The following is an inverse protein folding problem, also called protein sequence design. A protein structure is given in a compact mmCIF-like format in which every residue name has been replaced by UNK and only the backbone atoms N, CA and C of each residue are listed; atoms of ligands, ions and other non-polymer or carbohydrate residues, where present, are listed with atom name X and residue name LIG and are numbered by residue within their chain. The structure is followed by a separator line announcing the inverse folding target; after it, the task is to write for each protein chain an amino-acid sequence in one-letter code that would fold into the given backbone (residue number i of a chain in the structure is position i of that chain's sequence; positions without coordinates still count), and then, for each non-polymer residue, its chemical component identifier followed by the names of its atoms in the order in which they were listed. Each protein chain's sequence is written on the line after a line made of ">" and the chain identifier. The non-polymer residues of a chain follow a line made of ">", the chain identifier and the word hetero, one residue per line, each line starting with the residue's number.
data_IF_606238982007
#
_entry.id   IF_606238982007
#
_cell.length_a   1.000
_cell.length_b   1.000
_cell.length_c   1.000
_cell.angle_alpha   90.00
_cell.angle_beta   90.00
_cell.angle_gamma   90.00
#
_symmetry.space_group_name_H-M   'P 1'
#
loop_
_entity.id
_entity.type
_entity.pdbx_description
1 polymer ?
#
# COMPACT_ATOMS: atom_id res chain seq x y z
N UNK A 1 -22.95 12.03 7.58
CA UNK A 1 -22.63 10.30 8.09
C UNK A 1 -21.67 10.15 8.54
N UNK A 2 -20.78 9.96 8.54
CA UNK A 2 -19.44 9.51 9.03
C UNK A 2 -18.81 10.54 10.09
N UNK A 3 -19.20 11.65 9.45
CA UNK A 3 -18.54 12.87 10.94
C UNK A 3 -19.50 12.49 11.98
N UNK A 4 -21.10 12.11 11.70
CA UNK A 4 -21.98 11.72 12.83
C UNK A 4 -21.71 10.61 13.58
N UNK A 5 -20.75 9.48 12.94
CA UNK A 5 -20.81 8.53 13.60
C UNK A 5 -19.26 8.30 14.22
N UNK A 6 -18.12 8.66 13.79
CA UNK A 6 -16.99 9.52 14.44
C UNK A 6 -16.76 10.49 15.18
N UNK A 7 -18.31 11.04 15.61
CA UNK A 7 -18.17 12.50 17.17
C UNK A 7 -18.36 11.60 18.14
N UNK A 8 -19.03 10.21 17.92
CA UNK A 8 -18.92 9.47 19.40
C UNK A 8 -17.90 8.86 20.06
N UNK A 9 -17.23 8.66 18.77
CA UNK A 9 -15.86 7.90 19.16
C UNK A 9 -14.57 8.54 20.08
N UNK A 10 -14.07 7.94 21.26
CA UNK A 10 -12.89 8.50 21.60
C UNK A 10 -11.27 7.67 20.99
N UNK A 11 -11.20 6.44 20.12
CA UNK A 11 -10.35 5.73 19.97
C UNK A 11 -10.74 5.03 18.96
N UNK A 12 -10.10 5.52 17.47
CA UNK A 12 -10.52 4.99 16.04
C UNK A 12 -9.22 3.98 16.03
N UNK A 13 -9.97 2.75 15.46
CA UNK A 13 -8.58 1.90 14.50
C UNK A 13 -9.13 1.30 13.19
N UNK A 14 -8.91 2.06 12.31
CA UNK A 14 -8.31 1.89 11.06
C UNK A 14 -7.72 0.79 10.43
N UNK A 15 -8.30 -0.42 10.41
CA UNK A 15 -8.25 -1.68 10.07
C UNK A 15 -7.93 -2.03 8.51
N UNK A 16 -6.68 -2.32 7.88
CA UNK A 16 -6.47 -3.15 6.97
C UNK A 16 -6.62 -4.20 6.30
N UNK A 17 -6.75 -4.73 5.33
CA UNK A 17 -6.74 -6.48 5.33
C UNK A 17 -5.67 -6.89 4.82
N UNK A 18 -5.26 -7.86 5.42
CA UNK A 18 -3.33 -8.52 5.40
C UNK A 18 -2.89 -8.19 4.03
N UNK A 19 -3.90 -8.77 3.04
CA UNK A 19 -3.79 -8.51 1.30
C UNK A 19 -3.61 -6.95 0.71
N UNK A 20 -3.59 -6.15 1.72
CA UNK A 20 -2.94 -4.41 1.42
C UNK A 20 -2.60 -3.92 -0.10
N UNK A 21 -2.82 -3.34 -0.55
CA UNK A 21 -1.59 -2.48 -1.28
C UNK A 21 -1.50 -1.12 -1.15
N UNK A 22 -0.98 -0.34 -1.77
CA UNK A 22 -0.45 1.02 -1.42
C UNK A 22 -1.60 1.81 -1.65
N UNK A 23 -1.93 1.93 -2.67
CA UNK A 23 -3.25 2.29 -2.58
C UNK A 23 -4.47 2.40 -1.24
N UNK A 24 -4.39 1.02 -0.51
CA UNK A 24 -5.14 0.89 0.39
C UNK A 24 -4.59 1.63 1.54
N UNK A 25 -3.22 1.68 2.26
CA UNK A 25 -2.26 2.53 2.84
C UNK A 25 -2.76 3.93 2.58
N UNK A 26 -2.81 4.32 1.33
CA UNK A 26 -3.25 5.72 1.24
C UNK A 26 -4.26 6.25 1.68
N UNK A 27 -5.69 5.35 1.33
CA UNK A 27 -6.54 5.43 1.52
C UNK A 27 -6.97 5.47 3.13
N UNK A 28 -6.06 5.05 3.68
CA UNK A 28 -6.09 5.15 5.65
C UNK A 28 -5.08 5.89 6.06
N UNK A 29 -3.93 6.34 5.70
CA UNK A 29 -3.01 7.19 6.00
C UNK A 29 -3.99 8.84 5.85
N UNK A 30 -5.06 8.82 4.93
CA UNK A 30 -5.44 10.09 4.66
C UNK A 30 -6.15 10.42 5.70
N UNK A 31 -7.22 9.04 5.72
CA UNK A 31 -8.44 9.45 6.52
C UNK A 31 -7.66 9.74 7.63
N UNK A 32 -6.49 9.01 7.92
CA UNK A 32 -5.71 8.86 9.72
C UNK A 32 -5.91 10.24 9.84
N UNK A 33 -5.04 10.60 9.22
CA UNK A 33 -4.84 12.38 9.32
C UNK A 33 -6.03 12.90 9.00
N UNK A 34 -6.56 13.33 8.37
CA UNK A 34 -7.84 13.82 8.62
C UNK A 34 -8.16 13.26 9.95
N UNK A 35 -8.73 12.31 10.22
CA UNK A 35 -9.13 12.22 12.15
C UNK A 35 -8.45 12.88 13.46
N UNK A 36 -7.05 12.50 12.64
CA UNK A 36 -5.92 12.85 13.39
C UNK A 36 -6.23 14.84 13.80
N UNK A 37 -5.88 15.30 12.87
CA UNK A 37 -6.87 17.14 12.87
C UNK A 37 -8.19 17.46 13.36
N UNK A 38 -8.62 16.50 13.27
CA UNK A 38 -10.41 16.91 14.20
C UNK A 38 -10.01 15.96 15.74
N UNK A 39 -8.72 16.34 16.16
CA UNK A 39 -8.29 15.70 17.61
C UNK A 39 -8.79 14.41 18.16
N UNK A 40 -9.04 13.23 16.90
CA UNK A 40 -9.45 12.12 17.39
C UNK A 40 -8.18 10.85 17.57
N UNK A 41 -8.11 10.45 18.65
CA UNK A 41 -6.75 9.47 18.98
C UNK A 41 -7.20 8.15 17.38
N UNK A 42 -6.19 8.41 16.72
CA UNK A 42 -6.40 6.92 15.20
C UNK A 42 -4.95 6.01 15.43
N UNK A 43 -5.08 5.03 15.34
CA UNK A 43 -4.93 3.74 15.18
C UNK A 43 -4.65 2.86 13.93
N UNK A 44 -3.21 2.56 13.00
CA UNK A 44 -4.05 1.37 12.00
C UNK A 44 -3.47 0.44 12.42
N UNK A 45 -4.63 -0.57 11.82
CA UNK A 45 -4.10 -1.82 12.62
C UNK A 45 -3.89 -2.97 11.13
N UNK A 46 -3.25 -3.82 10.92
CA UNK A 46 -2.75 -4.71 9.83
C UNK A 46 -2.23 -5.84 10.21
N UNK A 47 -3.03 -7.17 9.80
CA UNK A 47 -1.87 -8.61 10.31
C UNK A 47 -0.19 -8.48 10.24
N UNK A 48 -0.34 -7.62 8.80
CA UNK A 48 1.30 -7.62 8.84
C UNK A 48 1.88 -6.37 8.84
N UNK A 49 2.97 -5.96 9.00
CA UNK A 49 3.60 -4.72 8.74
C UNK A 49 3.72 -3.72 7.78
N UNK A 50 3.40 -2.65 7.38
CA UNK A 50 3.22 -1.99 6.80
C UNK A 50 4.78 -1.47 5.92
N UNK A 51 4.92 -2.18 4.63
CA UNK A 51 6.38 -1.56 4.15
C UNK A 51 6.71 -0.16 4.56
N UNK A 52 7.86 -0.37 5.12
CA UNK A 52 8.79 1.39 5.71
C UNK A 52 8.77 1.60 4.01
N UNK A 53 8.84 1.07 3.00
CA UNK A 53 9.07 2.30 1.61
C UNK A 53 7.72 2.85 1.71
N UNK A 54 6.66 2.57 1.81
CA UNK A 54 5.59 2.84 1.81
C UNK A 54 5.16 3.96 2.60
N UNK A 55 5.51 4.05 3.82
CA UNK A 55 5.84 4.84 5.00
C UNK A 55 6.73 6.13 4.58
N UNK A 56 8.09 5.99 3.86
CA UNK A 56 8.65 6.55 2.97
C UNK A 56 8.50 7.54 1.88
N UNK A 57 7.69 6.72 1.21
CA UNK A 57 6.67 7.41 0.11
C UNK A 57 5.83 8.67 0.77
N UNK A 58 4.94 8.59 1.82
CA UNK A 58 4.20 9.11 2.46
C UNK A 58 5.18 9.97 2.57
N UNK A 59 6.10 10.34 3.64
CA UNK A 59 6.63 10.58 3.96
C UNK A 59 6.01 11.80 5.31
N UNK A 60 4.90 10.67 5.67
CA UNK A 60 4.10 11.65 6.70
C UNK A 60 4.27 11.41 8.49
N UNK A 61 3.71 12.45 9.46
CA UNK A 61 4.14 12.30 10.61
C UNK A 61 3.65 10.65 11.42
N UNK A 62 4.75 10.48 12.26
CA UNK A 62 4.25 8.92 12.66
C UNK A 62 2.62 8.75 13.11
N UNK A 63 2.00 7.91 12.50
CA UNK A 63 1.07 7.63 13.04
C UNK A 63 0.81 6.25 13.97
N UNK A 64 0.40 5.94 14.77
CA UNK A 64 0.20 4.93 15.37
C UNK A 64 -0.27 3.58 15.33
N UNK A 65 0.73 2.29 14.79
CA UNK A 65 0.04 0.95 14.22
C UNK A 65 0.42 0.30 15.08
N UNK A 66 -0.25 -1.17 14.43
CA UNK A 66 -0.99 -2.04 15.51
C UNK A 66 -0.82 -3.53 14.75
N UNK A 67 -0.23 -4.23 14.97
CA UNK A 67 -0.49 -5.85 14.52
C UNK A 67 -1.73 -6.94 15.31
N UNK A 68 -1.78 -6.61 16.21
CA UNK A 68 -2.85 -6.92 17.18
C UNK A 68 -3.74 -6.20 17.83
N UNK A 69 -5.19 -6.67 18.55
CA UNK A 69 -6.06 -6.27 19.30
C UNK A 69 -5.41 -6.16 20.86
N UNK A 70 -4.82 -4.98 21.57
CA UNK A 70 -4.48 -4.68 23.10
C UNK A 70 -5.62 -5.51 23.23
N UNK A 71 -5.17 -6.57 24.31
CA UNK A 71 -6.25 -7.51 25.32
C UNK A 71 -6.70 -5.86 26.34
N UNK A 72 -8.11 -5.84 26.79
CA UNK A 72 -8.56 -5.45 27.78
C UNK A 72 -7.72 -5.57 29.17
N UNK A 73 -6.81 -4.80 29.59
CA UNK A 73 -6.13 -4.61 30.86
C UNK A 73 -7.04 -4.01 31.91
N UNK A 74 -6.86 -4.57 33.29
CA UNK A 74 -7.43 -4.14 34.56
C UNK A 74 -6.06 -3.54 35.42
N UNK A 75 -6.00 -2.11 35.51
CA UNK A 75 -4.81 -1.39 36.36
C UNK A 75 -5.74 -1.28 38.26
N UNK A 76 -5.35 -1.74 38.59
CA UNK A 76 -5.70 -1.70 39.91
C UNK A 76 -4.62 -0.66 41.14
N UNK A 77 -4.57 0.74 41.23
CA UNK A 77 -4.38 1.14 41.96
C UNK A 77 -4.46 2.29 43.08
N UNK A 78 -3.54 2.29 43.96
CA UNK A 78 -3.63 2.44 45.35
C UNK A 78 -3.18 4.19 45.60
N UNK A 79 -3.48 5.10 46.37
CA UNK A 79 -3.56 6.57 46.35
C UNK A 79 -2.23 6.13 47.41
N UNK A 80 -1.38 6.37 47.35
CA UNK A 80 0.28 6.80 48.88
C UNK A 80 0.09 8.00 49.70
N UNK A 81 -1.10 8.88 49.16
CA UNK A 81 -1.21 10.65 49.68
C UNK A 81 -1.12 10.00 51.54
N UNK A 82 -1.79 9.00 51.57
CA UNK A 82 -2.31 8.92 53.27
C UNK A 82 -1.29 8.01 53.89
N UNK A 83 -0.67 7.20 53.53
CA UNK A 83 0.38 6.53 53.80
C UNK A 83 0.94 5.48 52.79
N UNK A 84 1.94 4.67 53.43
CA UNK A 84 3.32 3.55 52.58
C UNK A 84 2.49 2.05 52.47
N UNK A 85 3.14 1.28 51.46
CA UNK A 85 2.81 -0.27 51.78
C UNK A 85 4.58 -0.55 52.17
N UNK A 86 4.04 -1.81 52.50
CA UNK A 86 5.01 -2.91 52.87
C UNK A 86 5.15 -4.05 52.05
N UNK A 87 4.18 -4.51 51.54
CA UNK A 87 4.12 -5.79 50.61
C UNK A 87 2.40 -5.11 50.21
N UNK A 88 2.52 -5.80 49.15
CA UNK A 88 1.13 -6.43 47.69
C UNK A 88 1.49 -7.54 47.66
N UNK A 89 0.64 -8.53 47.97
CA UNK A 89 0.48 -9.70 47.69
C UNK A 89 -0.90 -10.36 47.10
N UNK A 90 -1.14 -11.05 46.14
CA UNK A 90 -2.11 -11.43 45.47
C UNK A 90 -2.22 -13.40 45.81
N UNK A 91 -3.35 -13.99 45.80
CA UNK A 91 -4.14 -15.46 45.71
C UNK A 91 -4.95 -15.44 44.86
N UNK A 92 -5.42 -16.36 44.73
CA UNK A 92 -6.78 -16.99 44.18
C UNK A 92 -7.69 -17.68 44.76
N UNK A 93 -8.96 -16.82 44.63
CA UNK A 93 -9.88 -17.91 45.55
C UNK A 93 -10.69 -18.29 44.28
N UNK A 94 -12.01 -19.47 44.77
CA UNK A 94 -12.74 -19.95 44.54
C UNK A 94 -13.63 -19.64 42.70
N UNK A 95 -13.85 -17.93 43.04
CA UNK A 95 -14.28 -17.22 41.68
C UNK A 95 -13.77 -15.83 41.77
N UNK A 96 -12.52 -15.35 42.71
CA UNK A 96 -11.95 -14.19 42.14
C UNK A 96 -10.39 -13.95 42.98
N UNK A 97 -9.60 -13.10 42.06
CA UNK A 97 -8.36 -13.05 42.50
C UNK A 97 -8.30 -11.90 43.81
N UNK A 98 -7.90 -12.00 44.92
CA UNK A 98 -7.47 -10.94 46.20
C UNK A 98 -6.08 -10.01 45.98
N UNK A 99 -6.20 -8.78 46.21
CA UNK A 99 -5.05 -8.70 46.43
C UNK A 99 -4.85 -8.11 47.92
N UNK A 100 -3.82 -8.35 48.53
CA UNK A 100 -3.45 -8.12 50.12
C UNK A 100 -2.84 -6.99 50.17
N UNK A 101 -2.53 -5.73 50.46
CA UNK A 101 -2.32 -4.85 50.82
C UNK A 101 -1.51 -4.38 52.51
N UNK A 102 -0.67 -4.52 52.54
CA UNK A 102 -0.20 -4.59 53.58
C UNK A 102 0.47 -3.20 54.22
N UNK A 103 -0.08 -2.40 54.91
CA UNK A 103 0.23 -1.12 55.03
C UNK A 103 2.19 -0.73 55.99
N UNK A 104 2.73 -0.12 55.91
CA UNK A 104 3.90 0.34 56.64
C UNK A 104 3.63 1.48 57.82
N UNK A 105 2.79 2.39 57.16
CA UNK A 105 2.62 3.43 58.00
C UNK A 105 1.33 3.93 56.49
N UNK A 106 0.16 4.47 58.14
CA UNK A 106 -1.56 4.66 57.61
C UNK A 106 -2.09 3.28 57.33
N UNK A 107 -3.23 3.81 57.23
CA UNK A 107 -4.36 3.21 56.84
C UNK A 107 -5.20 3.26 55.54
N UNK A 108 -5.16 2.61 54.25
CA UNK A 108 -5.92 2.59 52.95
C UNK A 108 -7.45 2.07 53.14
N UNK A 109 -8.42 3.01 52.64
CA UNK A 109 -9.75 2.43 52.46
C UNK A 109 -9.78 2.33 51.01
N UNK A 110 -11.30 1.87 50.97
CA UNK A 110 -11.99 1.61 49.58
C UNK A 110 -11.95 2.71 48.67
N UNK A 111 -11.87 4.52 49.21
CA UNK A 111 -11.90 5.09 48.51
C UNK A 111 -10.47 5.33 48.03
N UNK A 112 -9.52 4.52 48.23
CA UNK A 112 -8.18 4.81 48.22
C UNK A 112 -7.65 3.83 47.11
N UNK A 113 -8.68 3.46 46.49
CA UNK A 113 -8.22 2.09 45.92
C UNK A 113 -8.97 2.86 44.30
N UNK A 114 -8.40 2.73 43.02
CA UNK A 114 -8.66 3.67 41.86
C UNK A 114 -8.74 2.01 41.13
N UNK A 115 -10.01 1.80 40.38
CA UNK A 115 -9.62 1.00 39.15
C UNK A 115 -10.06 1.58 37.71
N UNK A 116 -9.27 1.16 37.13
CA UNK A 116 -9.03 1.79 35.76
C UNK A 116 -8.81 0.53 34.92
N UNK A 117 -9.34 0.58 33.20
CA UNK A 117 -9.31 -0.37 32.47
C UNK A 117 -8.69 0.74 31.45
N UNK A 118 -7.57 -0.26 30.81
CA UNK A 118 -6.19 0.43 29.68
C UNK A 118 -6.29 -0.84 29.33
N UNK A 119 -5.78 -0.15 27.29
CA UNK A 119 -5.64 -1.78 26.22
C UNK A 119 -7.43 -2.16 26.35
N UNK A 120 -7.47 -2.26 25.20
CA UNK A 120 -8.91 -2.69 24.38
C UNK A 120 -9.60 -1.68 23.92
N UNK A 121 -9.09 -0.67 23.58
CA UNK A 121 -9.47 0.97 23.76
C UNK A 121 -10.23 1.16 23.02
N UNK A 122 -10.50 0.92 21.69
CA UNK A 122 -11.34 1.28 20.25
C UNK A 122 -12.31 1.15 20.13
N UNK A 123 -13.52 2.22 20.60
CA UNK A 123 -14.93 2.50 20.51
C UNK A 123 -15.69 2.07 19.13
N UNK A 124 -14.44 2.27 18.03
CA UNK A 124 -14.69 2.56 16.59
C UNK A 124 -13.98 1.86 15.88
N UNK A 125 -14.41 0.36 14.90
CA UNK A 125 -13.57 0.18 13.80
C UNK A 125 -13.68 1.15 12.31
N UNK A 126 -13.05 1.57 11.90
CA UNK A 126 -13.03 1.58 10.28
C UNK A 126 -12.28 0.49 9.44
N UNK A 127 -13.10 -0.60 8.27
CA UNK A 127 -12.56 -1.34 7.38
C UNK A 127 -11.99 -0.55 6.66
N UNK A 128 -11.03 -0.19 5.61
CA UNK A 128 -10.71 -0.02 4.20
C UNK A 128 -10.25 -1.23 3.53
N UNK A 129 -10.96 -1.37 2.79
CA UNK A 129 -10.44 -2.13 1.10
C UNK A 129 -10.41 -3.99 1.58
N UNK A 130 -11.38 -4.12 2.59
CA UNK A 130 -11.29 -5.24 3.12
C UNK A 130 -12.88 -5.72 2.87
N UNK A 131 -13.09 -7.00 1.83
CA UNK A 131 -13.78 -7.58 1.84
C UNK A 131 -15.04 -8.15 2.50
N UNK A 132 -14.39 -9.17 3.39
CA UNK A 132 -14.68 -9.75 4.67
C UNK A 132 -13.97 -9.63 5.76
N UNK A 133 -14.20 -9.93 7.09
CA UNK A 133 -13.68 -9.86 8.24
C UNK A 133 -12.54 -10.86 8.32
N UNK A 134 -12.60 -11.71 7.52
CA UNK A 134 -11.62 -13.31 7.32
C UNK A 134 -10.48 -12.43 6.85
N UNK A 135 -10.56 -11.24 6.06
CA UNK A 135 -9.54 -11.01 4.82
C UNK A 135 -8.65 -9.93 5.81
N UNK A 136 -8.78 -9.57 7.19
CA UNK A 136 -7.81 -8.79 7.98
C UNK A 136 -7.07 -9.71 8.65
N UNK A 137 -6.91 -10.89 8.77
CA UNK A 137 -5.97 -11.86 8.66
C UNK A 137 -5.87 -12.24 10.12
N UNK A 138 -4.99 -12.46 10.72
CA UNK A 138 -4.70 -12.75 12.54
C UNK A 138 -5.13 -11.91 13.66
N UNK A 139 -4.66 -10.31 12.76
CA UNK A 139 -5.38 -9.40 13.45
C UNK A 139 -6.99 -9.64 14.11
N UNK A 140 -7.73 -10.16 12.84
CA UNK A 140 -9.28 -10.77 13.25
C UNK A 140 -9.11 -11.75 13.69
N UNK A 141 -8.62 -12.94 13.14
CA UNK A 141 -8.43 -14.30 14.23
C UNK A 141 -8.24 -14.65 15.61
N UNK A 142 -7.60 -13.91 15.98
CA UNK A 142 -7.06 -13.91 17.40
C UNK A 142 -7.67 -13.33 18.26
N UNK A 143 -9.29 -12.46 17.55
CA UNK A 143 -9.72 -11.67 18.84
C UNK A 143 -11.08 -11.66 18.18
N UNK A 144 -11.57 -12.30 17.08
CA UNK A 144 -13.34 -12.42 16.52
C UNK A 144 -13.88 -11.73 17.43
N UNK A 145 -14.00 -12.08 19.06
CA UNK A 145 -15.00 -11.75 19.73
C UNK A 145 -14.79 -10.25 19.54
N UNK A 146 -13.83 -9.42 19.75
CA UNK A 146 -13.41 -7.82 19.59
C UNK A 146 -14.47 -7.27 18.67
N UNK A 147 -14.98 -7.86 17.59
CA UNK A 147 -15.29 -7.24 16.12
C UNK A 147 -17.05 -7.91 16.46
N UNK A 148 -17.48 -8.06 17.42
CA UNK A 148 -19.08 -8.48 17.43
C UNK A 148 -19.43 -6.94 18.27
N UNK A 149 -18.35 -6.68 19.35
CA UNK A 149 -18.81 -5.57 20.41
C UNK A 149 -18.13 -4.16 19.95
N UNK A 150 -17.99 -3.79 18.94
CA UNK A 150 -17.37 -2.40 18.30
C UNK A 150 -18.46 -2.62 17.52
N UNK A 151 -18.39 -1.24 17.31
CA UNK A 151 -18.94 -0.35 16.01
C UNK A 151 -17.85 -0.68 14.82
N UNK A 152 -18.92 -1.53 13.99
CA UNK A 152 -17.77 -1.01 12.14
C UNK A 152 -18.29 -0.25 10.99
N UNK A 153 -17.37 0.69 10.51
CA UNK A 153 -17.55 1.19 9.07
C UNK A 153 -16.57 0.43 8.23
N UNK A 154 -17.60 0.13 6.81
CA UNK A 154 -17.15 -1.11 5.87
C UNK A 154 -17.11 0.30 4.69
N UNK A 155 -15.70 0.31 4.29
CA UNK A 155 -15.26 0.95 3.14
C UNK A 155 -14.45 0.55 2.68
N UNK A 156 -15.01 -0.26 0.95
CA UNK A 156 -15.15 -0.58 0.32
C UNK A 156 -15.41 -0.55 -1.51
N UNK A 157 -14.35 -0.67 -2.31
CA UNK A 157 -14.76 -0.73 -3.92
C UNK A 157 -14.86 -2.12 -4.27
N UNK A 158 -15.03 -2.59 -3.78
CA UNK A 158 -15.48 -4.13 -4.36
C UNK A 158 -16.52 -5.00 -4.27
N UNK A 159 -17.51 -4.81 -5.29
CA UNK A 159 -18.67 -5.74 -5.70
C UNK A 159 -19.10 -6.34 -4.72
N UNK A 160 -18.10 -7.32 -4.72
CA UNK A 160 -18.24 -8.61 -3.69
C UNK A 160 -17.85 -8.90 -2.30
N UNK A 161 -18.07 -7.43 -1.75
CA UNK A 161 -17.83 -7.18 -0.90
C UNK A 161 -19.01 -7.74 0.43
N UNK A 162 -18.99 -8.47 1.29
CA UNK A 162 -19.64 -9.17 2.00
C UNK A 162 -21.13 -8.48 3.43
N UNK A 163 -20.50 -7.10 2.85
CA UNK A 163 -21.21 -6.19 4.13
C UNK A 163 -21.38 -6.14 5.42
N UNK A 164 -20.71 -6.55 6.55
CA UNK A 164 -20.33 -7.37 7.43
C UNK A 164 -19.92 -6.28 8.88
N UNK A 165 -19.81 -4.91 8.06
CA UNK A 165 -20.58 -4.40 9.12
C UNK A 165 -21.17 -3.60 9.25
N UNK A 166 -21.11 -2.71 10.61
CA UNK A 166 -23.09 -2.08 11.06
C UNK A 166 -23.14 -0.40 10.53
N UNK A 167 -22.11 0.09 9.46
CA UNK A 167 -22.22 1.23 8.35
C UNK A 167 -21.53 0.69 6.94
N UNK A 168 -21.94 0.34 5.95
CA UNK A 168 -21.74 0.37 4.79
C UNK A 168 -21.23 1.30 4.03
N UNK A 169 -20.17 1.68 3.29
CA UNK A 169 -19.74 2.38 2.47
C UNK A 169 -18.76 1.93 0.96
N UNK A 170 -19.57 0.98 0.89
CA UNK A 170 -19.17 0.24 -0.71
C UNK A 170 -20.00 0.81 -1.88
N UNK A 171 -19.22 1.73 -2.65
CA UNK A 171 -19.07 2.41 -3.60
C UNK A 171 -18.02 1.65 -4.83
N UNK A 172 -18.84 2.15 -6.11
CA UNK A 172 -17.89 1.78 -6.96
C UNK A 172 -17.12 3.22 -7.45
N UNK A 173 -15.86 2.80 -7.22
CA UNK A 173 -15.00 3.91 -7.72
C UNK A 173 -13.53 3.06 -8.11
N UNK A 174 -12.79 4.39 -8.84
CA UNK A 174 -11.56 3.99 -9.38
C UNK A 174 -10.59 3.72 -8.19
N UNK A 175 -10.82 4.67 -6.99
CA UNK A 175 -9.28 3.83 -5.91
C UNK A 175 -10.29 3.84 -4.76
N UNK A 176 -9.71 3.35 -3.70
CA UNK A 176 -10.27 3.12 -2.29
C UNK A 176 -9.41 4.93 -1.62
N UNK A 177 -8.63 5.20 -2.38
CA UNK A 177 -8.25 6.72 -2.18
C UNK A 177 -8.83 7.68 -2.78
N UNK A 178 -9.46 7.45 -4.36
CA UNK A 178 -10.56 8.27 -4.47
C UNK A 178 -11.80 8.12 -3.87
N UNK A 179 -12.70 6.77 -3.34
CA UNK A 179 -13.41 7.08 -2.49
C UNK A 179 -13.22 7.54 -1.10
N UNK A 180 -12.03 7.49 -0.38
CA UNK A 180 -12.24 8.35 0.80
C UNK A 180 -12.02 9.79 0.24
N UNK A 181 -11.25 10.24 -0.40
CA UNK A 181 -11.28 11.92 -0.88
C UNK A 181 -12.98 12.23 -0.76
N UNK A 182 -13.62 11.48 -1.37
CA UNK A 182 -14.84 11.64 -1.63
C UNK A 182 -15.93 11.69 -0.36
N UNK A 183 -15.53 10.53 0.54
CA UNK A 183 -15.67 11.03 2.13
C UNK A 183 -15.84 12.02 3.00
N UNK A 184 -14.25 12.69 2.99
CA UNK A 184 -13.72 13.62 3.70
C UNK A 184 -14.46 14.62 3.17
N UNK A 185 -15.01 14.99 2.18
CA UNK A 185 -15.46 16.22 0.99
C UNK A 185 -16.68 16.45 1.35
N UNK A 186 -17.43 14.78 1.49
CA UNK A 186 -18.94 15.03 2.14
C UNK A 186 -19.50 14.94 3.47
N UNK A 187 -18.17 14.83 3.95
CA UNK A 187 -18.60 15.02 5.51
C UNK A 187 -17.93 16.40 5.89
N UNK A 188 -17.94 18.12 5.09
CA UNK A 188 -17.01 18.70 5.42
C UNK A 188 -15.95 18.69 6.10
N UNK A 189 -15.10 17.58 6.15
CA UNK A 189 -13.94 17.67 6.55
C UNK A 189 -12.79 18.61 5.92
N UNK A 190 -11.50 19.33 6.64
CA UNK A 190 -10.56 20.16 5.81
C UNK A 190 -9.57 19.00 5.19
N UNK A 191 -9.53 19.42 3.35
CA UNK A 191 -8.51 18.42 2.96
C UNK A 191 -7.49 19.54 3.00
N UNK A 192 -6.53 18.95 3.72
CA UNK A 192 -5.26 19.73 3.60
C UNK A 192 -4.08 19.08 2.53
N UNK A 193 -2.95 19.76 2.18
CA UNK A 193 -2.09 19.60 1.10
C UNK A 193 -1.41 17.97 1.47
N UNK A 194 -1.46 17.76 2.70
CA UNK A 194 -0.40 16.26 3.03
C UNK A 194 -1.83 15.24 2.81
N UNK A 195 -3.03 15.52 3.47
CA UNK A 195 -3.83 14.37 3.19
C UNK A 195 -3.92 14.27 1.34
N UNK A 196 -4.26 15.36 0.91
CA UNK A 196 -4.52 15.51 -0.40
C UNK A 196 -3.46 14.55 -1.50
N UNK A 197 -2.33 14.87 -0.93
CA UNK A 197 -0.91 14.69 -1.67
C UNK A 197 -0.88 12.87 -1.45
N UNK A 198 -1.28 12.49 -0.14
CA UNK A 198 -1.67 11.25 0.70
C UNK A 198 -2.42 10.10 -0.59
N UNK A 199 -3.64 11.28 -0.32
CA UNK A 199 -4.75 9.98 -1.51
C UNK A 199 -4.34 10.13 -2.94
N UNK A 200 -3.64 11.25 -3.43
CA UNK A 200 -3.49 11.36 -4.93
C UNK A 200 -2.34 10.16 -5.27
N UNK A 201 -1.43 9.75 -3.83
CA UNK A 201 -0.43 8.76 -4.42
C UNK A 201 -0.60 7.89 -4.94
N UNK A 202 -2.43 7.28 -3.93
CA UNK A 202 -3.07 6.20 -4.08
C UNK A 202 -3.83 6.14 -5.23
N UNK A 203 -4.15 6.99 -5.79
CA UNK A 203 -5.24 7.67 -6.34
C UNK A 203 -4.38 7.57 -8.22
N UNK A 204 -3.16 7.92 -7.99
CA UNK A 204 -2.12 7.77 -9.21
C UNK A 204 -1.52 6.22 -9.30
N UNK A 205 -1.31 5.78 -8.08
CA UNK A 205 -1.15 3.85 -8.04
C UNK A 205 -1.99 3.32 -8.84
N UNK A 206 -3.62 3.35 -8.36
CA UNK A 206 -4.56 2.37 -8.77
C UNK A 206 -4.52 2.92 -10.15
N UNK A 207 -4.21 4.25 -10.84
CA UNK A 207 -5.08 4.39 -12.17
C UNK A 207 -3.53 4.44 -13.08
N UNK A 208 -2.65 3.32 -12.17
CA UNK A 208 -0.88 3.27 -13.46
C UNK A 208 -0.66 4.09 -14.06
N UNK A 209 -0.52 5.02 -13.11
CA UNK A 209 0.13 6.60 -13.48
C UNK A 209 -0.76 7.57 -14.16
N UNK A 210 -2.00 7.15 -14.32
CA UNK A 210 -3.05 8.25 -15.07
C UNK A 210 -2.68 7.77 -16.75
N UNK A 211 -2.13 5.99 -17.33
CA UNK A 211 -2.25 6.01 -18.64
C UNK A 211 -3.82 5.91 -19.50
N UNK A 212 -4.86 5.21 -18.68
CA UNK A 212 -6.16 5.34 -18.83
C UNK A 212 -7.34 6.53 -19.02
N UNK A 213 -7.55 6.86 -20.43
CA UNK A 213 -7.77 8.23 -20.80
C UNK A 213 -8.29 9.10 -19.68
N UNK A 214 -8.90 10.21 -20.01
CA UNK A 214 -9.56 10.82 -19.13
C UNK A 214 -9.30 11.04 -17.77
N UNK A 215 -8.69 9.83 -17.19
CA UNK A 215 -8.12 10.12 -15.19
C UNK A 215 -7.45 11.31 -15.57
N UNK A 216 -5.94 11.81 -16.21
CA UNK A 216 -4.68 12.52 -16.09
C UNK A 216 -5.71 13.99 -15.71
N UNK A 217 -6.27 14.63 -17.28
CA UNK A 217 -7.35 15.47 -16.83
C UNK A 217 -7.84 16.00 -15.57
N UNK A 218 -8.71 14.95 -14.74
CA UNK A 218 -9.41 15.22 -13.81
C UNK A 218 -8.63 15.49 -12.69
N UNK A 219 -7.09 14.58 -12.99
CA UNK A 219 -6.63 14.55 -11.77
C UNK A 219 -5.47 15.94 -11.44
N UNK A 220 -5.24 16.30 -12.16
CA UNK A 220 -4.67 17.97 -12.74
C UNK A 220 -6.01 19.23 -12.44
N UNK A 221 -6.56 18.83 -12.66
CA UNK A 221 -7.16 20.08 -12.29
C UNK A 221 -7.55 19.94 -11.20
N UNK A 222 -8.17 18.50 -10.44
CA UNK A 222 -7.96 18.86 -8.98
C UNK A 222 -6.79 19.08 -7.87
N UNK A 223 -5.40 18.87 -8.69
CA UNK A 223 -4.28 19.26 -7.45
C UNK A 223 -4.46 20.39 -7.87
N UNK A 224 -4.47 21.36 -9.25
CA UNK A 224 -4.63 22.67 -9.88
C UNK A 224 -5.13 23.47 -8.48
N UNK A 225 -6.28 23.33 -8.49
CA UNK A 225 -7.55 24.01 -7.56
C UNK A 225 -7.22 23.99 -6.44
N UNK A 226 -6.32 22.86 -6.08
CA UNK A 226 -5.63 22.93 -4.58
C UNK A 226 -4.75 23.53 -4.19
N UNK A 227 -3.57 24.13 -5.28
CA UNK A 227 -2.49 24.90 -5.50
C UNK A 227 -1.41 23.61 -5.08
N UNK A 228 -1.32 23.05 -5.64
CA UNK A 228 -0.41 21.37 -5.88
C UNK A 228 -0.23 21.20 -7.18
N UNK A 229 0.98 21.11 -7.33
CA UNK A 229 1.52 19.99 -8.62
C UNK A 229 1.88 19.10 -8.07
N UNK A 230 1.35 18.15 -9.61
CA UNK A 230 1.65 16.96 -10.13
C UNK A 230 2.76 16.08 -9.71
N UNK A 231 3.55 16.80 -10.25
CA UNK A 231 5.40 16.69 -9.55
C UNK A 231 6.00 16.23 -8.41
N UNK A 232 4.80 17.08 -7.45
CA UNK A 232 5.00 17.29 -6.10
C UNK A 232 4.63 16.35 -5.54
N UNK A 233 3.42 15.79 -5.91
CA UNK A 233 2.41 14.55 -5.31
C UNK A 233 3.47 13.25 -5.58
N UNK A 234 3.76 13.40 -6.96
CA UNK A 234 4.38 11.88 -7.51
C UNK A 234 5.93 11.41 -7.28
N UNK A 235 6.78 12.58 -7.43
CA UNK A 235 8.31 12.38 -7.40
C UNK A 235 8.38 11.52 -6.25
N UNK A 236 8.35 11.56 -5.04
CA UNK A 236 8.23 10.25 -4.11
C UNK A 236 7.99 9.11 -4.25
N UNK A 237 7.49 8.95 -5.46
CA UNK A 237 6.97 7.11 -5.34
C UNK A 237 7.89 6.64 -6.50
N UNK A 238 8.86 8.04 -7.00
CA UNK A 238 9.96 7.35 -8.37
C UNK A 238 11.22 7.47 -7.92
N UNK A 239 11.54 8.49 -6.73
CA UNK A 239 12.73 8.56 -6.44
C UNK A 239 13.46 7.63 -5.47
N UNK A 240 12.96 6.58 -5.41
CA UNK A 240 12.44 5.39 -4.70
C UNK A 240 13.57 4.07 -5.01
N UNK A 241 14.13 3.67 -6.27
CA UNK A 241 13.80 2.60 -6.32
C UNK A 241 15.75 2.27 -6.15
N UNK A 242 15.82 1.06 -5.33
CA UNK A 242 17.54 1.10 -5.54
C UNK A 242 17.88 -0.17 -6.16
N UNK A 243 19.05 0.09 -6.39
CA UNK A 243 19.94 -0.90 -7.38
C UNK A 243 19.40 -2.49 -7.62
N UNK A 244 19.26 -3.07 -5.93
CA UNK A 244 19.11 -4.16 -6.03
C UNK A 244 18.01 -4.69 -7.25
N UNK A 245 16.63 -3.92 -6.84
CA UNK A 245 15.42 -3.87 -7.19
C UNK A 245 15.72 -3.56 -8.87
N UNK A 246 16.55 -2.74 -9.19
CA UNK A 246 16.89 -2.05 -10.64
C UNK A 246 17.66 -3.55 -11.71
N UNK A 247 18.72 -4.26 -10.92
CA UNK A 247 19.15 -5.56 -11.28
C UNK A 247 17.98 -6.61 -11.00
N UNK A 248 16.90 -6.67 -10.42
CA UNK A 248 16.30 -7.72 -10.13
C UNK A 248 15.08 -7.60 -11.52
N UNK A 249 14.43 -6.12 -11.79
CA UNK A 249 13.94 -5.81 -12.83
C UNK A 249 14.49 -6.28 -14.65
N UNK A 250 16.01 -5.89 -14.37
CA UNK A 250 16.59 -6.55 -15.47
C UNK A 250 16.88 -7.53 -15.69
N UNK A 251 16.61 -8.35 -14.90
CA UNK A 251 16.55 -9.95 -14.59
C UNK A 251 15.69 -10.68 -15.35
N UNK A 252 14.22 -9.97 -14.31
CA UNK A 252 12.96 -10.64 -15.08
C UNK A 252 12.89 -10.11 -16.53
N UNK A 253 13.16 -8.95 -17.20
CA UNK A 253 12.95 -8.51 -18.67
C UNK A 253 14.20 -9.41 -19.86
N UNK A 254 15.62 -10.02 -18.82
CA UNK A 254 16.00 -10.94 -19.41
C UNK A 254 15.75 -11.86 -19.49
N UNK A 255 15.22 -12.83 -18.65
CA UNK A 255 14.47 -13.85 -18.44
C UNK A 255 13.03 -14.16 -19.09
N UNK A 256 12.60 -13.04 -19.98
CA UNK A 256 11.02 -13.85 -20.46
C UNK A 256 11.06 -14.50 -21.40
N UNK A 257 10.71 -15.52 -21.41
CA UNK A 257 10.52 -16.35 -22.49
C UNK A 257 8.82 -16.66 -22.71
N UNK A 258 8.58 -16.39 -24.09
CA UNK A 258 7.09 -16.58 -24.67
C UNK A 258 6.71 -18.62 -24.45
N UNK A 259 5.69 -18.44 -23.95
CA UNK A 259 5.70 -19.97 -23.60
C UNK A 259 4.23 -20.36 -24.36
N UNK A 260 3.41 -19.17 -24.63
CA UNK A 260 2.17 -19.74 -25.82
C UNK A 260 1.99 -18.33 -26.51
N UNK A 261 1.14 -18.06 -27.41
CA UNK A 261 0.84 -16.91 -27.97
C UNK A 261 0.14 -15.82 -26.98
N UNK A 262 -0.43 -16.31 -26.18
CA UNK A 262 -1.23 -15.34 -24.94
C UNK A 262 -0.29 -15.49 -23.72
N UNK A 263 0.61 -16.47 -23.12
CA UNK A 263 1.47 -16.36 -21.90
C UNK A 263 2.65 -16.23 -22.26
N UNK A 264 3.17 -15.13 -21.58
CA UNK A 264 4.78 -14.95 -21.47
C UNK A 264 5.25 -15.38 -19.34
N UNK A 265 6.31 -15.69 -19.53
CA UNK A 265 6.91 -16.60 -18.12
C UNK A 265 8.02 -15.74 -18.04
N UNK A 266 8.64 -15.49 -16.64
CA UNK A 266 9.96 -14.66 -16.03
C UNK A 266 10.52 -15.87 -14.99
N UNK A 267 11.18 -16.78 -15.03
CA UNK A 267 11.96 -17.33 -14.28
C UNK A 267 12.93 -16.28 -13.15
N UNK A 268 13.24 -16.38 -12.18
CA UNK A 268 13.85 -15.83 -11.04
C UNK A 268 14.53 -16.60 -9.95
N UNK A 269 15.67 -17.52 -10.10
CA UNK A 269 16.05 -17.97 -8.96
C UNK A 269 16.79 -17.54 -7.71
N UNK A 270 16.79 -17.91 -6.69
CA UNK A 270 16.94 -17.21 -5.46
C UNK A 270 18.70 -16.14 -5.57
N UNK A 271 19.13 -16.80 -6.21
CA UNK A 271 20.66 -15.86 -6.47
C UNK A 271 20.62 -14.53 -7.61
N UNK A 272 19.27 -14.46 -7.94
CA UNK A 272 18.77 -13.29 -8.47
C UNK A 272 18.19 -12.13 -7.81
N UNK A 273 17.70 -12.89 -6.50
CA UNK A 273 16.91 -11.93 -5.69
C UNK A 273 17.58 -11.19 -4.34
N UNK A 274 19.17 -11.27 -4.26
CA UNK A 274 19.91 -10.95 -3.06
C UNK A 274 19.64 -9.78 -2.93
N UNK A 275 19.41 -9.52 -1.46
CA UNK A 275 18.82 -7.84 -1.18
C UNK A 275 17.57 -7.14 -1.86
N UNK A 276 16.99 -8.50 -2.41
CA UNK A 276 15.40 -7.38 -3.22
C UNK A 276 14.18 -8.02 -2.21
N UNK A 277 13.76 -6.54 -1.34
CA UNK A 277 12.65 -6.71 -0.54
C UNK A 277 11.23 -7.61 -1.75
N UNK A 278 10.95 -8.78 -2.30
CA UNK A 278 10.16 -8.93 -3.07
C UNK A 278 8.95 -8.07 -2.85
N UNK A 279 8.12 -8.13 -1.85
CA UNK A 279 7.25 -7.41 -1.32
C UNK A 279 6.64 -5.89 -2.03
N UNK A 280 7.92 -5.33 -2.35
CA UNK A 280 8.16 -4.25 -2.68
C UNK A 280 7.93 -4.13 -4.12
N UNK A 281 8.18 -5.08 -4.86
CA UNK A 281 8.40 -4.96 -6.47
C UNK A 281 6.64 -5.33 -6.99
N UNK A 282 5.93 -4.18 -7.44
CA UNK A 282 5.51 -3.68 -8.84
C UNK A 282 4.56 -2.59 -8.65
N UNK A 283 4.79 -1.38 -8.53
CA UNK A 283 4.40 -0.67 -8.50
C UNK A 283 4.17 -0.56 -9.96
N UNK A 284 2.36 -0.27 -10.30
CA UNK A 284 2.20 -0.85 -11.78
C UNK A 284 2.77 0.49 -12.94
N UNK A 285 3.41 1.94 -12.36
CA UNK A 285 4.11 2.77 -12.77
C UNK A 285 5.57 2.00 -13.77
N UNK A 286 6.18 1.31 -12.72
CA UNK A 286 7.54 0.46 -13.02
C UNK A 286 7.15 -0.54 -13.63
N UNK A 287 6.11 -1.27 -13.25
CA UNK A 287 5.97 -3.23 -14.38
C UNK A 287 6.14 -2.58 -15.87
N UNK A 288 6.95 -2.87 -16.69
CA UNK A 288 7.30 -2.69 -18.00
C UNK A 288 6.77 -4.41 -17.89
N UNK A 289 6.71 -4.87 -17.26
CA UNK A 289 6.39 -6.65 -17.78
C UNK A 289 5.38 -6.99 -18.35
N UNK A 290 4.00 -6.19 -17.17
CA UNK A 290 2.32 -6.15 -17.78
C UNK A 290 2.29 -5.78 -18.98
N UNK A 291 3.42 -5.01 -19.93
CA UNK A 291 3.02 -4.88 -20.86
C UNK A 291 3.52 -5.30 -22.30
N UNK A 292 3.94 -6.55 -21.98
CA UNK A 292 3.97 -7.44 -23.24
C UNK A 292 2.87 -7.41 -24.80
N UNK A 293 3.58 -6.75 -25.84
CA UNK A 293 2.08 -6.61 -27.01
C UNK A 293 2.00 -8.02 -27.30
N UNK A 294 0.41 -8.28 -26.98
CA UNK A 294 0.47 -9.69 -28.35
C UNK A 294 -0.50 -10.95 -26.86
N UNK A 295 -0.07 -10.87 -25.71
CA UNK A 295 0.10 -11.35 -24.41
C UNK A 295 -0.76 -11.15 -23.62
N UNK A 296 -2.05 -12.50 -23.19
CA UNK A 296 -2.80 -12.08 -22.74
C UNK A 296 -2.54 -11.94 -20.89
N UNK A 297 -1.72 -12.16 -21.07
CA UNK A 297 -0.93 -12.23 -19.37
C UNK A 297 0.62 -12.81 -19.13
N UNK A 298 1.48 -12.17 -18.39
CA UNK A 298 2.51 -12.51 -17.85
C UNK A 298 2.92 -12.82 -16.40
N UNK A 299 3.37 -13.74 -16.27
CA UNK A 299 4.18 -14.59 -15.11
C UNK A 299 5.16 -14.34 -14.88
N UNK A 300 5.68 -14.14 -13.50
CA UNK A 300 6.73 -13.67 -12.83
C UNK A 300 7.06 -14.57 -11.52
N UNK A 301 7.64 -15.56 -11.70
CA UNK A 301 8.23 -16.61 -10.86
C UNK A 301 9.59 -16.70 -10.35
N UNK A 302 9.37 -16.29 -8.45
CA UNK A 302 11.20 -15.68 -8.03
C UNK A 302 10.92 -16.73 -7.13
N UNK A 303 11.81 -17.43 -6.93
CA UNK A 303 12.53 -18.27 -5.65
C UNK A 303 13.02 -17.13 -5.11
N UNK A 304 12.42 -17.28 -3.30
CA UNK A 304 12.41 -16.71 -2.23
C UNK A 304 13.00 -17.62 -1.52
N UNK A 305 13.14 -18.78 -1.25
CA UNK A 305 13.28 -19.84 0.01
C UNK A 305 14.14 -20.79 -1.30
N UNK A 306 14.47 -21.64 -0.82
CA UNK A 306 14.81 -22.91 -1.27
C UNK A 306 13.23 -23.56 -1.29
N UNK A 307 12.88 -24.41 -2.53
CA UNK A 307 11.41 -24.74 -2.06
C UNK A 307 10.53 -23.92 -2.26
N UNK A 308 10.81 -22.27 -2.06
CA UNK A 308 9.23 -21.53 -2.12
C UNK A 308 9.40 -20.35 -3.20
N UNK A 309 8.38 -20.61 -3.45
CA UNK A 309 8.07 -19.64 -5.06
C UNK A 309 7.11 -18.23 -4.14
N UNK A 310 7.41 -17.11 -5.26
CA UNK A 310 6.84 -15.98 -5.17
C UNK A 310 6.43 -15.66 -6.29
N UNK A 311 5.09 -15.84 -6.55
CA UNK A 311 4.42 -15.63 -7.73
C UNK A 311 3.84 -14.38 -8.15
N UNK A 312 3.98 -13.90 -9.46
CA UNK A 312 3.49 -12.63 -9.88
C UNK A 312 2.78 -12.72 -11.33
N UNK A 313 1.56 -12.60 -11.18
CA UNK A 313 0.64 -12.41 -12.65
C UNK A 313 0.07 -11.03 -12.75
N UNK A 314 0.40 -10.59 -14.03
CA UNK A 314 -0.36 -9.95 -14.77
C UNK A 314 -1.33 -10.40 -16.34
N UNK A 315 -2.30 -9.68 -15.74
CA UNK A 315 -3.29 -10.05 -17.04
C UNK A 315 -4.47 -9.00 -17.58
N UNK A 316 -4.44 -8.68 -18.81
CA UNK A 316 -5.28 -7.89 -19.18
C UNK A 316 -6.67 -8.04 -19.57
N UNK A 317 -6.80 -9.58 -19.55
CA UNK A 317 -8.10 -10.33 -20.13
C UNK A 317 -8.59 -11.05 -19.20
N UNK A 318 -7.90 -11.52 -18.00
CA UNK A 318 -8.92 -12.85 -17.66
C UNK A 318 -8.72 -12.57 -15.75
N UNK A 319 -9.64 -13.06 -15.43
CA UNK A 319 -9.74 -12.58 -14.21
C UNK A 319 -8.54 -13.39 -12.97
N UNK A 320 -7.16 -12.92 -13.02
CA UNK A 320 -6.09 -14.21 -12.48
C UNK A 320 -6.74 -14.35 -10.97
N UNK A 321 -7.40 -13.56 -10.36
CA UNK A 321 -7.40 -13.12 -9.01
C UNK A 321 -8.82 -14.50 -8.66
N UNK A 322 -9.98 -14.84 -9.64
CA UNK A 322 -10.73 -16.05 -9.74
C UNK A 322 -9.73 -17.22 -10.05
N UNK A 323 -8.89 -17.40 -11.28
CA UNK A 323 -8.53 -18.12 -11.91
C UNK A 323 -6.84 -19.01 -10.67
N UNK A 324 -6.80 -17.96 -9.83
CA UNK A 324 -5.75 -18.79 -8.81
C UNK A 324 -6.15 -18.67 -7.64
N UNK A 325 -7.47 -18.40 -7.16
CA UNK A 325 -8.24 -18.30 -5.98
C UNK A 325 -7.86 -19.24 -4.95
N UNK A 326 -7.17 -20.71 -5.38
CA UNK A 326 -6.98 -21.67 -3.91
C UNK A 326 -5.83 -21.43 -3.65
N UNK A 327 -4.75 -20.61 -4.18
CA UNK A 327 -3.46 -20.03 -3.46
C UNK A 327 -3.76 -19.18 -2.86
N UNK A 328 -5.00 -18.73 -2.34
CA UNK A 328 -5.04 -17.48 -1.42
C UNK A 328 -4.46 -16.21 -1.96
N UNK A 329 -4.67 -15.69 -3.39
CA UNK A 329 -3.73 -14.40 -3.95
C UNK A 329 -4.70 -13.20 -3.11
N UNK A 330 -3.41 -12.33 -3.39
CA UNK A 330 -3.08 -11.05 -2.74
C UNK A 330 -3.93 -10.14 -4.46
N UNK A 331 -4.32 -9.05 -4.41
CA UNK A 331 -4.82 -8.08 -5.95
C UNK A 331 -5.76 -8.32 -5.94
N UNK A 332 -6.08 -8.21 -7.29
CA UNK A 332 -7.20 -8.27 -7.87
C UNK A 332 -7.35 -8.90 -9.23
N UNK A 333 -8.63 -8.79 -9.97
CA UNK A 333 -8.74 -9.47 -11.39
C UNK A 333 -7.82 -9.10 -12.25
N UNK A 334 -6.82 -8.38 -12.66
CA UNK A 334 -5.55 -7.96 -13.68
C UNK A 334 -4.30 -8.58 -12.71
N UNK A 335 -4.21 -8.24 -11.02
CA UNK A 335 -3.34 -8.56 -10.94
C UNK A 335 -3.37 -9.48 -9.53
N UNK A 336 -2.43 -10.72 -9.39
CA UNK A 336 -2.12 -11.40 -8.44
C UNK A 336 -0.98 -11.76 -8.05
N UNK A 337 -0.76 -11.49 -6.54
CA UNK A 337 0.36 -12.11 -5.69
C UNK A 337 0.34 -13.32 -5.01
N UNK A 338 0.96 -14.82 -4.80
CA UNK A 338 0.79 -15.72 -4.06
C UNK A 338 2.41 -16.44 -4.14
N UNK A 339 1.97 -17.20 -3.06
CA UNK A 339 3.25 -17.87 -2.41
C UNK A 339 3.15 -19.66 -3.07
N UNK A 340 3.92 -20.24 -3.70
CA UNK A 340 3.98 -21.70 -4.02
C UNK A 340 5.24 -22.39 -3.31
N UNK A 341 4.82 -23.64 -2.56
CA UNK A 341 5.67 -24.61 -2.22
C UNK A 341 6.13 -25.49 -3.75
N UNK A 342 7.43 -25.56 -3.75
CA UNK A 342 8.11 -26.55 -4.80
C UNK A 342 8.74 -25.53 -5.47
N UNK A 343 10.22 -26.36 -6.62
CA UNK A 343 10.71 -25.51 -7.58
C UNK A 343 10.40 -24.56 -8.23
N UNK A 344 11.29 -24.32 -9.18
CA UNK A 344 11.34 -23.32 -10.15
C UNK A 344 9.74 -23.96 -11.32
N UNK A 345 10.76 -25.07 -11.33
CA UNK A 345 9.97 -26.28 -12.73
C UNK A 345 8.36 -26.90 -12.45
N UNK A 346 8.49 -27.51 -10.98
CA UNK A 346 7.03 -27.85 -10.45
C UNK A 346 6.11 -26.85 -10.51
N UNK A 347 6.57 -25.24 -9.85
CA UNK A 347 5.41 -24.52 -9.71
C UNK A 347 5.19 -23.93 -11.14
N UNK A 348 6.36 -23.47 -12.44
CA UNK A 348 6.21 -23.08 -13.73
C UNK A 348 5.35 -24.13 -14.21
N UNK A 349 5.22 -25.22 -14.11
CA UNK A 349 4.21 -26.47 -14.85
C UNK A 349 2.90 -26.22 -13.68
N UNK A 350 2.92 -26.15 -12.81
CA UNK A 350 1.38 -26.21 -11.89
C UNK A 350 0.28 -25.24 -12.64
N UNK A 351 1.49 -23.47 -12.96
CA UNK A 351 0.94 -22.25 -13.10
C UNK A 351 0.70 -22.54 -14.47
N UNK A 352 1.12 -23.20 -15.23
CA UNK A 352 0.79 -23.78 -17.03
C UNK A 352 -0.40 -24.02 -16.97
N UNK A 353 -0.32 -25.60 -16.37
CA UNK A 353 -1.85 -26.29 -16.75
C UNK A 353 -3.06 -25.72 -16.18
N UNK A 354 -2.79 -24.22 -15.33
CA UNK A 354 -4.15 -23.56 -14.95
C UNK A 354 -4.47 -22.49 -16.45
N UNK A 355 -3.18 -22.17 -16.70
CA UNK A 355 -3.79 -21.52 -17.75
C UNK A 355 -4.28 -22.34 -19.33
N UNK A 356 -3.78 -23.14 -19.29
CA UNK A 356 -4.22 -24.49 -20.16
C UNK A 356 -5.45 -24.93 -20.29
N UNK A 357 -6.37 -24.38 -19.31
CA UNK A 357 -7.79 -25.40 -19.28
C UNK A 357 -8.44 -24.56 -20.41
N UNK A 358 -9.59 -25.37 -21.12
CA UNK A 358 -10.28 -24.79 -21.77
C UNK A 358 -11.71 -23.72 -21.11
N UNK A 359 -11.99 -23.99 -19.87
CA UNK A 359 -12.61 -23.29 -18.71
C UNK A 359 -12.87 -21.52 -18.76
N UNK A 360 -11.35 -21.37 -19.14
CA UNK A 360 -11.02 -19.82 -19.17
C UNK A 360 -11.20 -19.25 -20.20
N UNK A 361 -12.21 -19.63 -21.15
CA UNK A 361 -11.90 -18.96 -22.55
C UNK A 361 -13.24 -17.38 -22.70
N UNK A 362 -13.69 -17.28 -21.51
CA UNK A 362 -15.80 -16.61 -21.52
C UNK A 362 -15.41 -15.30 -20.34
N UNK A 363 -14.62 -15.63 -19.34
CA UNK A 363 -15.00 -13.99 -18.07
C UNK A 363 -14.04 -12.80 -18.79
N UNK A 364 -14.92 -12.28 -19.76
CA UNK A 364 -14.03 -11.31 -20.25
C UNK A 364 -14.14 -10.15 -19.28
N UNK A 365 -13.25 -9.26 -18.74
CA UNK A 365 -13.84 -8.11 -18.05
C UNK A 365 -15.05 -7.20 -18.57
N UNK A 366 -16.02 -6.72 -17.88
CA UNK A 366 -16.45 -5.82 -17.96
C UNK A 366 -15.98 -4.52 -18.85
N UNK A 367 -16.98 -4.69 -19.99
CA UNK A 367 -16.45 -3.55 -21.13
C UNK A 367 -17.24 -2.37 -20.55
N UNK A 368 -16.31 -1.20 -20.14
CA UNK A 368 -16.62 0.25 -20.13
C UNK A 368 -17.22 0.58 -21.19
N UNK A 369 -18.99 0.84 -20.57
CA UNK A 369 -19.35 1.36 -21.82
C UNK A 369 -19.34 2.42 -22.58
N UNK A 370 -19.19 2.53 -23.43
CA UNK A 370 -18.54 3.68 -24.14
C UNK A 370 -19.40 4.05 -24.96
N UNK A 371 -20.34 5.14 -23.99
CA UNK A 371 -20.96 6.24 -24.43
C UNK A 371 -20.68 6.80 -25.91
N UNK A 372 -21.06 6.91 -27.58
CA UNK A 372 -20.57 8.10 -28.36
C UNK A 372 -20.39 9.02 -28.31
N UNK A 373 -19.45 10.06 -27.92
CA UNK A 373 -19.41 11.49 -28.00
C UNK A 373 -19.95 12.23 -29.28
N UNK A 374 -21.25 12.68 -29.08
CA UNK A 374 -21.73 13.94 -29.82
C UNK A 374 -20.65 15.16 -29.46
N UNK A 375 -20.11 15.54 -30.76
CA UNK A 375 -19.83 16.72 -31.26
C UNK A 375 -20.66 17.55 -31.24
N UNK A 376 -20.85 18.69 -30.60
CA UNK A 376 -21.96 19.68 -30.99
C UNK A 376 -21.45 20.24 -32.39
N UNK A 377 -22.43 20.34 -33.71
CA UNK A 377 -22.13 21.05 -34.66
C UNK A 377 -22.61 22.75 -34.33
N UNK A 378 -21.44 23.09 -34.61
CA UNK A 378 -20.90 24.72 -34.21
C UNK A 378 -20.77 24.79 -35.47
N UNK A 379 -21.68 25.22 -36.50
CA UNK A 379 -21.30 26.47 -37.83
C UNK A 379 -21.58 27.11 -37.67
N UNK A 380 -21.10 28.32 -37.76
CA UNK A 380 -21.26 30.00 -38.13
C UNK A 380 -21.05 30.98 -36.96
N UNK A 381 -20.00 31.21 -36.41
CA UNK A 381 -19.94 32.95 -36.77
C UNK A 381 -18.67 32.96 -37.48
N UNK A 382 -18.57 33.95 -38.49
CA UNK A 382 -17.40 34.46 -39.04
C UNK A 382 -16.64 35.47 -38.78
N UNK A 383 -15.63 35.67 -37.69
CA UNK A 383 -15.06 36.85 -37.67
C UNK A 383 -13.32 36.58 -37.78
N UNK A 384 -12.92 37.31 -39.08
CA UNK A 384 -11.67 37.65 -39.57
C UNK A 384 -10.90 37.41 -38.13
N UNK A 385 -9.69 36.64 -38.21
CA UNK A 385 -8.91 36.90 -37.11
C UNK A 385 -7.64 38.06 -37.49
N UNK A 386 -7.78 38.72 -36.56
CA UNK A 386 -6.50 40.15 -36.41
C UNK A 386 -4.73 39.48 -36.67
N UNK A 387 -4.33 40.31 -37.52
CA UNK A 387 -2.70 40.13 -38.06
C UNK A 387 -2.23 39.92 -36.68
N UNK A 388 -1.48 38.75 -35.96
CA UNK A 388 -0.17 38.52 -34.75
C UNK A 388 0.53 39.76 -34.97
N UNK A 389 0.50 40.87 -34.23
CA UNK A 389 1.90 41.50 -34.10
C UNK A 389 3.05 40.02 -33.94
N UNK A 390 4.43 40.96 -34.66
CA UNK A 390 5.30 40.42 -34.66
C UNK A 390 6.29 39.84 -33.43
N UNK A 391 5.65 39.23 -32.98
CA UNK A 391 6.62 38.21 -31.81
C UNK A 391 8.54 38.72 -32.32
N UNK A 392 9.32 38.96 -31.30
CA UNK A 392 10.52 39.18 -31.26
C UNK A 392 11.36 38.24 -31.54
N UNK A 393 12.67 38.20 -32.16
CA UNK A 393 13.34 37.34 -32.88
C UNK A 393 14.09 36.46 -31.88
N UNK A 394 13.95 35.26 -31.69
CA UNK A 394 14.30 34.44 -31.04
C UNK A 394 16.15 34.16 -31.21
N UNK A 395 16.97 34.74 -30.76
CA UNK A 395 18.42 34.47 -31.00
C UNK A 395 18.83 33.33 -31.40
N UNK A 396 19.57 33.17 -33.01
CA UNK A 396 19.75 32.24 -33.49
C UNK A 396 20.76 31.12 -32.69
N UNK A 397 20.64 29.91 -32.75
CA UNK A 397 21.61 28.90 -32.45
C UNK A 397 23.26 29.25 -32.41
N UNK A 398 23.39 28.73 -31.25
CA UNK A 398 25.17 29.05 -31.02
C UNK A 398 25.03 28.16 -31.84
N UNK A 399 26.18 27.20 -32.98
CA UNK A 399 26.74 26.16 -33.49
C UNK A 399 27.64 25.77 -32.23
N UNK A 400 27.85 24.91 -31.78
CA UNK A 400 29.12 24.42 -30.92
C UNK A 400 29.98 23.87 -32.01
N UNK A 401 31.31 24.16 -31.45
CA UNK A 401 32.53 24.14 -31.74
C UNK A 401 32.76 22.67 -32.05
N UNK A 402 33.35 22.51 -33.59
CA UNK A 402 33.63 20.87 -33.74
C UNK A 402 34.35 20.32 -32.70
N UNK A 403 34.14 19.10 -32.55
CA UNK A 403 35.19 18.09 -31.75
C UNK A 403 35.92 17.91 -32.22
N UNK A 404 37.30 18.39 -32.26
CA UNK A 404 38.42 17.75 -32.83
C UNK A 404 39.00 16.01 -32.56
N UNK A 405 38.97 14.91 -33.06
CA UNK A 405 39.69 14.08 -32.49
C UNK A 405 40.56 13.90 -32.03
N UNK A 406 40.89 13.30 -30.37
CA UNK A 406 42.02 13.10 -29.79
C UNK A 406 42.94 12.48 -30.29
N UNK A 407 44.31 12.80 -30.73
CA UNK A 407 45.03 11.57 -30.74
C UNK A 407 45.30 10.74 -29.51
N UNK A 408 45.97 9.70 -30.11
CA UNK A 408 46.22 8.56 -28.61
C UNK A 408 47.35 9.05 -28.34
N UNK A 409 46.93 9.30 -27.03
CA UNK A 409 48.40 9.19 -25.97
C UNK A 409 48.44 8.32 -25.34
N UNK A 410 50.37 8.01 -25.85
CA UNK A 410 50.83 6.82 -25.62
C UNK A 410 50.46 6.56 -24.28
N UNK A 411 50.32 5.43 -24.26
CA UNK A 411 50.29 4.98 -22.67
C UNK A 411 52.06 4.83 -21.71
N UNK A 412 52.34 5.68 -20.93
CA UNK A 412 53.85 5.15 -20.25
C UNK A 412 53.82 3.79 -19.35
N UNK A 413 54.80 3.05 -19.35
CA UNK A 413 54.79 2.17 -18.94
C UNK A 413 54.02 1.88 -17.43
N UNK A 414 53.37 0.94 -17.49
CA UNK A 414 52.92 0.99 -15.90
C UNK A 414 53.60 0.21 -14.94
N UNK A 415 54.44 0.67 -13.45
CA UNK A 415 54.85 0.22 -12.54
C UNK A 415 54.81 -1.13 -12.30
N UNK A 416 55.42 -2.43 -12.37
CA UNK A 416 55.32 -3.46 -12.29
C UNK A 416 55.27 -3.29 -10.58
N UNK A 417 54.83 -4.01 -10.15
CA UNK A 417 54.91 -5.00 -8.29
C UNK A 417 54.23 -3.90 -7.60
N UNK A 418 53.19 -4.61 -7.15
CA UNK A 418 52.08 -4.32 -5.70
C UNK A 418 52.36 -5.85 -5.24
N UNK A 419 53.22 -5.39 -3.47
CA UNK A 419 54.00 -6.55 -2.88
C UNK A 419 52.44 -7.11 -2.07
N UNK A 420 51.96 -8.63 -2.53
CA UNK A 420 51.08 -9.23 -1.82
C UNK A 420 51.28 -8.96 -0.13
N UNK A 421 50.45 -8.88 1.01
CA UNK A 421 50.65 -9.45 2.33
C UNK A 421 49.00 -9.26 2.41
N UNK A 422 48.19 -10.03 3.37
CA UNK A 422 47.23 -10.17 3.53
C UNK A 422 47.18 -9.02 5.44
N UNK A 423 46.43 -8.71 5.38
CA UNK A 423 45.92 -7.63 6.39
C UNK A 423 45.64 -8.37 7.90
N UNK A 424 46.18 -8.72 8.61
CA UNK A 424 45.28 -9.29 10.24
C UNK A 424 44.48 -8.36 10.69
N UNK A 425 43.25 -9.49 11.56
CA UNK A 425 42.17 -7.94 11.97
C UNK A 425 42.46 -7.64 13.82
N UNK A 426 43.37 -7.10 14.08
CA UNK A 426 42.91 -6.13 15.46
C UNK A 426 42.39 -4.61 15.17
N UNK A 427 41.78 -4.30 15.82
CA UNK A 427 41.13 -3.06 16.00
C UNK A 427 40.38 -2.32 15.53
N UNK A 428 38.62 -3.33 16.09
CA UNK A 428 37.26 -2.74 16.47
C UNK A 428 37.68 -2.14 18.08
N UNK A 429 38.13 -0.69 18.43
CA UNK A 429 37.29 -0.77 19.52
C UNK A 429 36.40 0.51 19.57
#
# INVERSE_FOLDING_TARGET
>A
MLKDIVKSAKNILILLPEAFCFDTVCAAYGLAQTLLEQKFKVTIGSSREIPKEFERILNKPAIQKTNELQKKEVILSLNLRKGTVESVKWREAADRIQFVITPEVGDFEYNDVDLETTGGIYDLFITIGSSTLESLGQIFSKNPEAYADVKIVNIDINPKNTKYGNVQVIRESKSLSNLTLELIEENGWEVNKDVIQTLFQGIFWSNEGFRKDNDLEQAVKTLVSRNLSLVEVVSGMFDSISVAELRYLGKIISNLKIFSDDLVVSRIPAKDIQGVNLDRILYPEINIVSRVKGQRAVIILSEYEPQKMQVRIYSKQVDVFQLFAEFSPVGNSQRVLFQLDGNLDESEKKLLEKFSRPSITDTKLPEAKKEPISIPDTDKQKSKPEPLKKAARLPQAIEAPPITPMQPQQAGPFPSQVPTQPLQPSQWR
#
